data_IF_104282637170
#
_entry.id   IF_104282637170
#
_cell.length_a   1.000
_cell.length_b   1.000
_cell.length_c   1.000
_cell.angle_alpha   90.00
_cell.angle_beta   90.00
_cell.angle_gamma   90.00
#
_symmetry.space_group_name_H-M   'P 1'
#
loop_
_entity.id
_entity.type
_entity.pdbx_description
1 polymer ?
#
# COMPACT_ATOMS: atom_id res chain seq x y z
N UNK A 1 -0.87 6.68 -19.77
CA UNK A 1 -1.62 7.97 -19.25
C UNK A 1 -1.52 7.70 -17.60
N UNK A 2 -0.37 9.22 -16.87
CA UNK A 2 0.43 9.13 -15.77
C UNK A 2 -0.77 9.24 -14.86
N UNK A 3 -0.30 8.54 -13.60
CA UNK A 3 -0.55 8.79 -11.94
C UNK A 3 -0.85 10.38 -11.83
N UNK A 4 0.22 11.48 -12.17
CA UNK A 4 -0.51 12.73 -12.16
C UNK A 4 -1.36 13.47 -12.62
N UNK A 5 -2.22 12.36 -13.82
CA UNK A 5 -3.05 12.90 -14.16
C UNK A 5 -4.48 12.95 -13.29
N UNK A 6 -4.60 12.35 -12.44
CA UNK A 6 -5.48 11.17 -11.49
C UNK A 6 -5.81 12.14 -9.65
N UNK A 7 -4.39 12.84 -9.76
CA UNK A 7 -4.31 13.95 -8.45
C UNK A 7 -5.15 14.21 -7.99
N UNK A 8 -5.71 13.98 -6.52
CA UNK A 8 -6.89 14.89 -5.90
C UNK A 8 -6.54 16.44 -5.38
N UNK A 9 -7.03 17.19 -5.90
CA UNK A 9 -6.30 18.58 -5.89
C UNK A 9 -6.12 19.37 -4.57
N UNK A 10 -7.08 18.71 -3.82
CA UNK A 10 -6.22 19.07 -2.10
C UNK A 10 -6.01 18.23 -1.27
N UNK A 11 -5.14 17.60 -1.84
CA UNK A 11 -4.15 15.67 -0.82
C UNK A 11 -2.95 16.66 -1.22
N UNK A 12 -2.06 16.60 -0.21
CA UNK A 12 -1.22 17.06 0.43
C UNK A 12 -0.18 15.63 1.10
N UNK A 13 0.84 15.49 1.09
CA UNK A 13 1.67 14.26 2.05
C UNK A 13 1.93 15.03 3.37
N UNK A 14 2.07 16.27 3.62
CA UNK A 14 2.41 16.86 4.70
C UNK A 14 3.58 15.96 5.62
N UNK A 15 2.63 15.44 6.81
CA UNK A 15 3.41 15.20 8.15
C UNK A 15 3.82 13.13 7.37
N UNK A 16 2.93 12.49 6.55
CA UNK A 16 3.26 11.46 6.00
C UNK A 16 4.40 11.03 5.05
N UNK A 17 4.96 10.75 5.91
CA UNK A 17 6.45 9.54 5.15
C UNK A 17 6.75 8.55 4.61
N UNK A 18 5.39 7.67 4.95
CA UNK A 18 5.59 5.98 4.78
C UNK A 18 5.87 5.67 3.55
N UNK A 19 5.72 6.43 2.47
CA UNK A 19 6.76 5.82 1.42
C UNK A 19 8.38 5.53 1.15
N UNK A 20 8.24 6.82 1.97
CA UNK A 20 10.02 7.12 2.34
C UNK A 20 10.53 5.85 3.06
N UNK A 21 9.82 5.31 3.80
CA UNK A 21 10.59 4.10 4.54
C UNK A 21 9.78 2.90 4.53
N UNK A 22 8.82 2.70 3.80
CA UNK A 22 8.32 1.21 3.47
C UNK A 22 8.70 0.91 2.19
N UNK A 23 8.81 1.60 0.80
CA UNK A 23 8.81 1.25 -0.47
C UNK A 23 10.44 0.49 -0.60
N UNK A 24 10.34 -0.28 -1.16
CA UNK A 24 12.18 -0.75 -1.80
C UNK A 24 12.24 0.17 -2.92
N UNK A 25 13.43 0.83 -2.91
CA UNK A 25 13.78 1.75 -4.48
C UNK A 25 14.74 0.90 -4.66
N UNK A 26 15.13 0.70 -6.36
CA UNK A 26 15.89 0.32 -6.95
C UNK A 26 15.87 1.42 -8.10
N UNK A 27 16.95 2.22 -8.04
CA UNK A 27 17.01 3.00 -9.04
C UNK A 27 18.34 3.79 -8.94
N UNK A 28 19.09 4.31 -10.06
CA UNK A 28 20.56 4.61 -10.06
C UNK A 28 20.92 5.84 -9.10
N UNK A 29 19.75 6.67 -9.02
CA UNK A 29 19.47 7.94 -8.52
C UNK A 29 19.41 7.99 -6.67
N UNK A 30 18.89 6.95 -6.77
CA UNK A 30 18.11 6.31 -4.71
C UNK A 30 17.93 4.90 -5.06
N UNK A 31 19.25 4.24 -4.10
CA UNK A 31 19.02 2.88 -3.81
C UNK A 31 18.56 2.89 -2.55
N UNK A 32 17.16 1.84 -2.02
CA UNK A 32 17.30 1.82 -0.36
C UNK A 32 16.43 0.66 -0.28
N UNK A 33 16.26 -0.36 0.34
CA UNK A 33 15.91 -1.18 0.85
C UNK A 33 14.20 -0.81 1.59
N UNK A 34 13.34 -2.13 1.19
CA UNK A 34 12.08 -2.05 1.85
C UNK A 34 12.02 -1.66 3.43
N UNK A 35 10.71 -0.92 4.14
CA UNK A 35 10.79 -0.79 5.64
C UNK A 35 12.21 -0.48 6.27
N UNK A 36 13.27 0.53 5.58
CA UNK A 36 14.15 1.04 5.81
C UNK A 36 13.92 2.10 5.42
N UNK A 37 14.51 3.30 6.68
CA UNK A 37 14.31 4.91 6.27
C UNK A 37 15.32 5.50 5.18
N UNK A 38 14.66 6.08 4.21
CA UNK A 38 15.45 7.07 3.16
C UNK A 38 16.67 7.59 3.79
N UNK A 39 17.40 7.92 3.50
CA UNK A 39 18.58 8.80 3.66
C UNK A 39 18.27 10.48 3.62
N UNK A 40 17.75 10.62 3.15
CA UNK A 40 17.30 11.72 2.74
C UNK A 40 15.72 12.32 3.33
N UNK A 41 15.44 11.50 4.46
CA UNK A 41 14.06 11.81 5.09
C UNK A 41 14.68 12.50 6.44
N UNK A 42 14.24 13.84 6.62
CA UNK A 42 14.44 14.80 7.51
C UNK A 42 14.21 14.33 9.25
N UNK A 43 14.99 14.93 9.84
CA UNK A 43 14.80 14.62 11.36
C UNK A 43 13.70 15.43 11.98
N UNK A 44 12.80 16.63 10.92
CA UNK A 44 11.48 17.15 11.54
C UNK A 44 10.56 16.45 10.92
N UNK A 45 10.01 16.58 9.52
CA UNK A 45 9.30 16.01 8.78
C UNK A 45 9.45 16.58 6.93
N UNK A 46 9.16 15.63 6.17
CA UNK A 46 9.80 15.65 4.63
C UNK A 46 10.69 15.46 4.73
N UNK A 47 11.13 15.49 2.77
CA UNK A 47 12.47 15.25 2.46
C UNK A 47 13.48 16.45 2.67
N UNK A 48 14.93 15.97 2.93
CA UNK A 48 15.64 17.12 3.03
C UNK A 48 16.12 17.76 1.79
N UNK A 49 16.14 16.81 0.67
CA UNK A 49 16.59 17.29 -1.05
C UNK A 49 15.42 17.51 -1.46
N UNK A 50 14.21 18.19 -1.03
CA UNK A 50 12.87 18.01 -1.46
C UNK A 50 12.52 18.87 -3.26
N UNK A 51 13.76 19.64 -3.63
CA UNK A 51 13.34 20.10 -4.62
C UNK A 51 14.46 19.67 -6.07
N UNK A 52 15.31 18.87 -5.31
CA UNK A 52 16.47 17.90 -5.86
C UNK A 52 15.87 16.44 -5.71
N UNK A 53 14.90 16.08 -5.68
CA UNK A 53 14.29 14.56 -5.54
C UNK A 53 14.25 14.08 -6.29
N UNK A 54 15.28 12.64 -6.47
CA UNK A 54 15.13 12.25 -7.83
C UNK A 54 13.71 11.92 -8.57
N UNK A 55 13.72 11.37 -9.72
CA UNK A 55 12.59 11.13 -10.30
C UNK A 55 11.25 10.18 -9.62
N UNK A 56 12.15 9.00 -10.14
CA UNK A 56 11.42 7.82 -9.14
C UNK A 56 10.60 8.45 -7.79
N UNK A 57 11.56 9.99 -7.00
CA UNK A 57 9.95 10.65 -6.03
C UNK A 57 9.44 11.73 -6.45
N UNK A 58 9.56 11.72 -7.49
CA UNK A 58 8.54 13.17 -8.18
C UNK A 58 7.62 12.36 -9.01
N UNK A 59 7.52 11.17 -9.41
CA UNK A 59 6.48 10.76 -10.04
C UNK A 59 5.61 9.80 -9.38
N UNK A 60 6.11 9.56 -7.93
CA UNK A 60 5.45 8.59 -7.49
C UNK A 60 4.13 9.62 -6.48
N UNK A 61 3.54 8.60 -7.10
CA UNK A 61 1.71 9.16 -5.60
C UNK A 61 1.08 7.39 -5.31
N UNK A 62 0.87 7.94 -3.77
CA UNK A 62 0.51 6.52 -3.18
C UNK A 62 -1.23 6.55 -4.06
N UNK A 63 -1.77 5.45 -3.36
CA UNK A 63 -3.12 5.21 -4.09
C UNK A 63 -4.04 6.19 -3.64
N UNK A 64 -3.98 6.95 -2.09
CA UNK A 64 -4.47 8.04 -1.51
C UNK A 64 -4.62 9.26 -2.18
N UNK A 65 -3.32 9.49 -3.13
CA UNK A 65 -3.55 10.89 -3.52
C UNK A 65 -4.09 11.01 -4.90
N UNK A 66 -4.37 9.38 -5.43
CA UNK A 66 -4.82 9.69 -7.13
C UNK A 66 -6.60 8.99 -6.69
N UNK A 67 -6.71 8.14 -5.68
CA UNK A 67 -8.39 7.50 -5.88
C UNK A 67 -9.10 8.60 -4.89
N UNK A 68 -10.17 9.47 -5.45
CA UNK A 68 -10.72 10.56 -4.82
C UNK A 68 -12.10 9.62 -3.66
N UNK A 69 -12.37 8.57 -4.32
CA UNK A 69 -13.05 7.80 -3.47
C UNK A 69 -12.50 7.36 -1.92
N UNK A 70 -11.80 7.66 -1.69
CA UNK A 70 -10.55 6.68 -0.91
C UNK A 70 -10.57 8.10 0.44
N UNK A 71 -11.03 8.07 1.38
CA UNK A 71 -11.60 9.12 2.29
C UNK A 71 -10.18 9.31 3.12
N UNK A 72 -10.10 10.33 3.78
CA UNK A 72 -8.78 11.11 4.47
C UNK A 72 -8.38 9.71 5.58
N UNK A 73 -9.35 9.26 6.02
CA UNK A 73 -8.47 7.95 6.99
C UNK A 73 -7.38 7.32 6.50
N UNK A 74 -7.56 7.01 5.00
CA UNK A 74 -7.00 5.89 3.96
C UNK A 74 -5.56 6.73 3.63
N UNK A 75 -5.27 7.85 4.21
CA UNK A 75 -3.72 8.09 4.52
C UNK A 75 -2.89 7.17 4.93
N UNK A 76 -1.64 7.22 4.40
CA UNK A 76 -1.40 5.89 4.64
C UNK A 76 -0.56 5.75 6.06
N UNK A 77 0.01 7.10 6.72
CA UNK A 77 0.17 7.16 7.77
C UNK A 77 -0.97 7.48 9.20
N UNK A 78 -2.09 6.98 8.56
CA UNK A 78 -3.70 6.92 9.93
C UNK A 78 -3.98 5.70 9.30
N UNK A 79 -4.04 5.03 8.11
CA UNK A 79 -4.84 3.74 8.47
C UNK A 79 -3.64 2.78 8.56
N UNK A 80 -2.28 3.12 8.37
CA UNK A 80 -1.38 2.00 8.08
C UNK A 80 -1.74 1.03 7.47
N UNK A 81 -2.24 1.37 6.20
CA UNK A 81 -2.26 0.75 4.57
C UNK A 81 -1.92 1.78 3.55
N UNK A 82 -0.18 1.31 3.06
CA UNK A 82 0.06 2.03 1.55
C UNK A 82 -0.82 1.01 0.57
N UNK A 83 -1.61 2.05 -0.17
CA UNK A 83 -1.80 1.71 -1.82
C UNK A 83 -0.81 2.24 -2.43
N UNK A 84 -0.40 1.06 -3.36
CA UNK A 84 0.49 1.40 -4.50
C UNK A 84 -0.52 0.94 -5.91
N UNK A 85 0.00 1.55 -6.73
CA UNK A 85 -0.34 1.17 -8.15
C UNK A 85 1.01 0.07 -8.40
N UNK A 86 0.23 -1.13 -9.49
CA UNK A 86 0.88 -2.22 -10.10
C UNK A 86 0.48 -2.10 -11.30
N UNK A 87 0.55 -2.93 -12.22
CA UNK A 87 0.88 -2.80 -13.83
C UNK A 87 -0.89 -3.10 -13.66
N UNK A 88 -1.80 -4.08 -13.19
CA UNK A 88 -2.82 -4.63 -13.80
C UNK A 88 -4.23 -3.82 -12.69
N UNK A 89 -3.56 -3.08 -11.25
CA UNK A 89 -4.43 -2.81 -10.76
C UNK A 89 -3.73 -2.18 -9.58
N UNK A 90 -4.18 -2.30 -7.89
CA UNK A 90 -3.50 -1.73 -6.47
C UNK A 90 -3.04 -2.68 -5.70
N UNK A 91 -2.30 -2.77 -5.33
CA UNK A 91 -1.46 -3.45 -3.71
C UNK A 91 -1.93 -2.85 -2.67
N UNK A 92 -2.39 -3.72 -1.79
CA UNK A 92 -3.04 -2.96 -0.13
C UNK A 92 -1.60 -3.69 0.52
N UNK A 93 -0.90 -2.62 0.76
CA UNK A 93 0.01 -3.31 1.77
C UNK A 93 0.44 -2.71 3.25
N UNK A 94 0.04 -4.10 4.18
CA UNK A 94 0.24 -3.16 5.71
C UNK A 94 1.45 -2.52 5.89
N UNK A 95 1.76 -0.89 6.84
CA UNK A 95 3.42 -0.82 6.66
C UNK A 95 4.27 -2.13 7.80
N UNK A 96 3.54 -2.32 8.98
CA UNK A 96 4.55 -3.32 9.87
C UNK A 96 3.28 -4.38 9.93
N UNK A 97 3.92 -5.80 10.43
CA UNK A 97 3.57 -6.98 10.83
C UNK A 97 2.28 -6.48 12.08
N UNK A 98 2.51 -5.68 12.90
CA UNK A 98 1.02 -5.05 13.54
C UNK A 98 -0.08 -4.53 12.74
N UNK A 99 0.33 -4.11 12.04
CA UNK A 99 -0.75 -3.26 10.97
C UNK A 99 -1.68 -4.40 10.35
N UNK A 100 -1.30 -5.57 10.23
CA UNK A 100 -1.87 -6.71 9.53
C UNK A 100 -3.28 -6.67 9.24
N UNK A 101 -3.98 -6.25 10.56
CA UNK A 101 -5.27 -6.74 11.05
C UNK A 101 -6.33 -5.52 10.58
N UNK A 102 -5.83 -4.43 10.05
CA UNK A 102 -5.99 -2.94 9.36
C UNK A 102 -6.94 -3.74 8.20
N UNK A 103 -6.13 -4.46 7.45
CA UNK A 103 -6.53 -4.82 6.07
C UNK A 103 -8.10 -5.67 6.14
N UNK A 104 -8.38 -5.65 7.52
CA UNK A 104 -10.16 -6.04 7.76
C UNK A 104 -10.99 -4.92 8.63
N UNK A 105 -10.42 -3.59 8.37
CA UNK A 105 -11.29 -2.49 8.71
C UNK A 105 -11.96 -2.21 8.09
N UNK A 106 -13.58 -1.59 8.16
CA UNK A 106 -14.26 -0.90 7.24
C UNK A 106 -13.90 -0.14 6.00
N UNK A 107 -13.01 0.40 6.14
CA UNK A 107 -12.68 1.58 5.32
C UNK A 107 -11.73 1.06 4.24
N UNK A 108 -10.91 0.18 4.75
CA UNK A 108 -10.21 -0.50 3.92
C UNK A 108 -10.60 -1.84 2.69
N UNK A 109 -12.40 -2.16 3.78
CA UNK A 109 -12.73 -3.39 2.55
C UNK A 109 -13.87 -2.95 1.80
N UNK A 110 -14.09 -1.55 2.20
CA UNK A 110 -14.64 -0.73 1.29
C UNK A 110 -14.61 -0.36 -0.02
N UNK A 111 -12.27 -0.17 -0.02
CA UNK A 111 -11.87 0.37 -0.94
C UNK A 111 -12.06 -0.90 -1.65
N UNK A 112 -10.93 -1.66 -0.65
CA UNK A 112 -11.10 -3.13 -1.56
C UNK A 112 -12.28 -3.31 -2.91
N UNK A 113 -13.54 -3.47 -2.00
CA UNK A 113 -15.00 -3.96 -2.67
C UNK A 113 -14.99 -2.88 -3.65
N UNK A 114 -14.62 -1.28 -3.37
CA UNK A 114 -14.84 -0.34 -4.41
C UNK A 114 -14.04 -0.80 -6.00
N UNK A 115 -12.92 -1.23 -5.98
CA UNK A 115 -11.89 -1.89 -7.11
C UNK A 115 -12.75 -2.86 -7.48
N UNK A 116 -12.60 -4.11 -6.68
CA UNK A 116 -13.13 -5.59 -7.39
C UNK A 116 -14.04 -5.38 -7.67
N UNK A 117 -15.15 -4.67 -7.27
CA UNK A 117 -16.70 -4.12 -8.22
C UNK A 117 -16.59 -3.47 -9.44
N UNK A 118 -15.50 -3.21 -9.80
CA UNK A 118 -14.91 -2.28 -10.40
C UNK A 118 -14.26 -3.00 -11.65
N UNK A 119 -13.94 -4.52 -11.55
CA UNK A 119 -13.23 -5.69 -12.06
C UNK A 119 -11.59 -4.64 -12.46
N UNK A 120 -11.27 -3.98 -10.79
CA UNK A 120 -10.16 -3.58 -11.22
C UNK A 120 -9.32 -4.82 -10.04
N UNK A 121 -8.30 -5.54 -10.79
CA UNK A 121 -7.49 -6.24 -9.72
C UNK A 121 -6.63 -5.56 -8.34
N UNK A 122 -6.96 -6.18 -7.39
CA UNK A 122 -6.59 -6.13 -6.30
C UNK A 122 -5.43 -7.16 -5.51
N UNK A 123 -4.50 -6.80 -5.02
CA UNK A 123 -3.56 -7.63 -4.44
C UNK A 123 -2.92 -7.18 -2.98
N UNK A 124 -2.62 -8.11 -2.54
CA UNK A 124 -1.96 -7.57 -1.02
C UNK A 124 -0.51 -7.87 -0.92
N UNK A 125 -0.20 -6.80 -0.24
CA UNK A 125 1.44 -7.20 0.21
C UNK A 125 1.50 -6.87 1.48
N UNK A 126 1.82 -8.25 2.54
CA UNK A 126 1.74 -9.02 3.63
C UNK A 126 3.11 -8.98 4.37
N UNK A 127 3.38 -8.62 5.37
CA UNK A 127 5.02 -8.95 5.81
C UNK A 127 4.71 -10.89 5.99
N UNK A 128 6.09 -10.73 6.49
CA UNK A 128 6.10 -12.29 6.82
C UNK A 128 6.82 -12.28 7.82
N UNK A 129 7.96 -12.27 8.38
CA UNK A 129 9.10 -12.43 8.89
C UNK A 129 10.28 -10.92 8.46
N UNK A 130 10.93 -10.53 9.48
CA UNK A 130 11.51 -9.81 9.62
C UNK A 130 13.04 -10.41 8.30
N UNK A 131 13.83 -9.17 7.75
CA UNK A 131 14.64 -9.56 6.94
C UNK A 131 14.07 -10.28 5.45
N UNK A 132 12.56 -10.60 5.54
CA UNK A 132 11.91 -11.79 3.87
C UNK A 132 11.12 -10.40 3.19
N UNK A 133 11.22 -10.87 1.73
CA UNK A 133 9.98 -10.30 1.32
C UNK A 133 8.59 -10.59 1.59
N UNK A 134 7.68 -9.42 1.76
CA UNK A 134 6.33 -9.52 1.60
C UNK A 134 5.73 -10.20 0.55
N UNK A 135 4.50 -11.14 1.35
CA UNK A 135 4.01 -12.34 0.58
C UNK A 135 3.30 -11.79 -0.41
N UNK A 136 2.74 -11.65 -1.59
CA UNK A 136 2.17 -11.62 -2.45
C UNK A 136 1.44 -12.31 -3.20
N UNK A 137 -0.43 -11.33 -3.05
CA UNK A 137 -1.20 -12.60 -3.38
C UNK A 137 -2.44 -11.46 -3.89
N UNK A 138 -2.99 -12.09 -5.40
CA UNK A 138 -4.00 -11.63 -5.64
C UNK A 138 -5.17 -11.85 -4.86
N UNK A 139 -6.65 -11.07 -4.34
CA UNK A 139 -7.38 -11.36 -3.90
C UNK A 139 -8.93 -11.45 -4.45
N UNK A 140 -8.73 -10.87 -5.89
CA UNK A 140 -10.19 -10.99 -6.12
C UNK A 140 -10.94 -11.98 -6.34
N UNK A 141 -10.78 -12.97 -6.57
CA UNK A 141 -11.42 -14.21 -6.15
C UNK A 141 -11.56 -14.73 -5.06
N UNK A 142 -11.26 -14.72 -4.18
CA UNK A 142 -11.39 -15.23 -2.48
C UNK A 142 -12.31 -13.86 -2.01
N UNK A 143 -12.48 -12.98 -2.57
CA UNK A 143 -13.01 -12.03 -1.72
C UNK A 143 -14.34 -11.21 -2.45
N UNK A 144 -14.47 -11.42 -4.28
CA UNK A 144 -15.76 -11.14 -4.91
C UNK A 144 -17.27 -11.83 -4.53
N UNK A 145 -17.21 -12.97 -3.97
CA UNK A 145 -18.11 -13.23 -3.30
C UNK A 145 -18.72 -12.52 -2.23
N UNK A 146 -18.09 -12.11 -1.13
CA UNK A 146 -18.99 -10.93 0.23
C UNK A 146 -18.75 -10.02 -0.53
N UNK A 147 -17.95 -9.32 -1.56
CA UNK A 147 -18.42 -7.94 -2.53
C UNK A 147 -19.33 -7.83 -3.27
N UNK A 148 -19.74 -9.14 -4.10
CA UNK A 148 -21.00 -9.01 -4.94
C UNK A 148 -22.50 -9.04 -3.88
N UNK A 149 -22.37 -10.02 -2.91
CA UNK A 149 -23.41 -9.77 -1.84
C UNK A 149 -23.92 -8.23 -0.66
N UNK A 150 -22.52 -7.80 -1.27
CA UNK A 150 -22.15 -6.53 0.12
C UNK A 150 -22.38 -6.94 1.34
N UNK A 151 -21.56 -8.49 1.59
CA UNK A 151 -21.53 -8.57 3.02
C UNK A 151 -19.87 -8.45 3.62
N UNK A 152 -20.11 -7.43 4.48
CA UNK A 152 -18.47 -7.08 5.28
C UNK A 152 -17.77 -8.15 5.96
N UNK A 153 -18.83 -8.74 6.62
CA UNK A 153 -18.48 -9.83 7.76
C UNK A 153 -17.54 -11.24 6.98
N UNK A 154 -18.12 -11.71 5.66
CA UNK A 154 -17.83 -12.10 5.31
C UNK A 154 -16.63 -12.09 4.55
N UNK A 155 -16.20 -10.78 3.81
CA UNK A 155 -15.16 -9.80 3.52
C UNK A 155 -13.90 -9.75 4.48
N UNK A 156 -14.40 -9.59 5.99
CA UNK A 156 -13.84 -9.56 7.27
C UNK A 156 -13.04 -10.88 7.22
N UNK A 157 -13.43 -12.08 7.02
CA UNK A 157 -13.34 -13.48 7.29
C UNK A 157 -12.34 -13.67 6.01
N UNK A 158 -12.64 -13.62 4.70
CA UNK A 158 -11.90 -13.46 3.76
C UNK A 158 -10.43 -13.14 3.96
N UNK A 159 -10.23 -11.86 4.34
CA UNK A 159 -8.78 -11.23 4.41
C UNK A 159 -8.61 -11.60 5.64
N UNK A 160 -8.84 -12.30 6.61
CA UNK A 160 -8.02 -13.14 8.29
C UNK A 160 -7.37 -14.01 7.48
N UNK A 161 -8.20 -14.51 6.50
CA UNK A 161 -7.76 -16.14 5.79
C UNK A 161 -6.48 -15.50 5.02
N UNK A 162 -6.45 -14.68 4.56
CA UNK A 162 -5.12 -14.40 3.58
C UNK A 162 -4.54 -13.67 4.26
N UNK A 163 -4.65 -12.61 5.34
CA UNK A 163 -3.41 -12.50 6.18
C UNK A 163 -2.61 -13.81 7.13
N UNK A 164 -3.59 -15.27 7.30
CA UNK A 164 -2.78 -15.67 8.41
C UNK A 164 -2.41 -16.94 6.81
N UNK A 165 -2.51 -17.09 5.69
CA UNK A 165 -2.34 -17.95 4.61
C UNK A 165 -0.71 -16.89 4.25
N UNK A 166 -0.79 -15.60 4.27
CA UNK A 166 0.27 -15.01 3.60
C UNK A 166 1.47 -15.03 4.79
N UNK A 167 1.16 -14.84 6.21
CA UNK A 167 2.27 -15.05 7.25
C UNK A 167 2.36 -16.63 7.23
N UNK A 168 2.39 -17.17 6.64
CA UNK A 168 3.31 -18.98 6.81
C UNK A 168 3.67 -18.96 5.70
N UNK A 169 3.84 -17.96 4.28
CA UNK A 169 3.97 -18.11 3.21
C UNK A 169 5.59 -18.28 3.22
N UNK A 170 6.47 -19.06 2.48
CA UNK A 170 7.89 -18.81 2.11
C UNK A 170 8.11 -18.13 1.41
N UNK A 171 8.49 -16.80 1.55
CA UNK A 171 8.96 -15.86 0.94
C UNK A 171 10.84 -16.01 0.92
N UNK A 172 11.55 -15.48 0.10
CA UNK A 172 12.81 -14.71 0.20
C UNK A 172 13.03 -14.27 0.81
N UNK A 173 14.74 -13.75 1.16
CA UNK A 173 15.53 -13.09 1.97
C UNK A 173 15.18 -12.02 0.87
N UNK A 174 15.05 -10.62 1.97
CA UNK A 174 14.71 -9.05 1.42
C UNK A 174 16.91 -8.91 1.04
N UNK A 175 16.89 -8.84 -0.39
CA UNK A 175 18.48 -8.49 -1.14
C UNK A 175 19.22 -7.17 -0.70
N UNK A 176 20.44 -7.67 -0.66
CA UNK A 176 20.98 -6.38 0.00
C UNK A 176 20.91 -5.13 -1.67
#
# INVERSE_FOLDING_TARGET
>A
MSLSDYLVADRQCNECNVCCINLRIENPALTKKADVRCPYLSNQTGCSIYDQRPDVCRTWYCGWRVMPFLRDDMRPDRSKILIKQDETGFVFQPLRSENMNNLTHENVLEAIGSLVSNGIEVKTSIPTRPGYCNAMMNINEHIKVAVDNLDLQAARQVMRNVIFHSRHSQTLPEHD
#
